data_IF_569425133145
#
_entry.id   IF_569425133145
#
_cell.length_a   1.000
_cell.length_b   1.000
_cell.length_c   1.000
_cell.angle_alpha   90.00
_cell.angle_beta   90.00
_cell.angle_gamma   90.00
#
_symmetry.space_group_name_H-M   'P 1'
#
loop_
_entity.id
_entity.type
_entity.pdbx_description
1 polymer ?
#
# COMPACT_ATOMS: atom_id res chain seq x y z
N UNK A 1 61.47 21.62 58.64
CA UNK A 1 60.25 20.48 57.04
C UNK A 1 59.16 20.47 58.18
N UNK A 2 57.98 20.97 57.65
CA UNK A 2 56.68 20.76 58.62
C UNK A 2 55.77 20.18 58.51
N UNK A 3 55.24 19.24 59.78
CA UNK A 3 54.49 18.11 60.34
C UNK A 3 53.68 17.82 58.95
N UNK A 4 53.35 18.98 58.73
CA UNK A 4 52.00 19.15 57.66
C UNK A 4 52.40 18.69 56.28
N UNK A 5 53.63 18.68 55.84
CA UNK A 5 54.07 18.31 54.35
C UNK A 5 54.64 17.12 54.49
N UNK A 6 54.84 16.57 55.50
CA UNK A 6 55.04 15.12 56.12
C UNK A 6 54.30 14.04 55.99
N UNK A 7 52.82 14.53 56.52
CA UNK A 7 51.91 14.12 56.45
C UNK A 7 51.10 13.98 54.88
N UNK A 8 51.27 15.01 53.84
CA UNK A 8 51.00 15.29 52.52
C UNK A 8 51.76 14.22 51.68
N UNK A 9 52.79 13.51 51.76
CA UNK A 9 53.73 12.63 51.03
C UNK A 9 53.35 11.08 52.05
N UNK A 10 53.33 11.17 53.14
CA UNK A 10 52.73 9.63 53.30
C UNK A 10 51.27 9.15 53.00
N UNK A 11 50.51 10.63 52.80
CA UNK A 11 49.34 9.61 52.26
C UNK A 11 49.42 9.89 50.42
N UNK A 12 50.12 10.70 50.02
CA UNK A 12 50.45 10.19 48.47
C UNK A 12 50.98 8.55 48.34
N UNK A 13 52.25 8.58 49.17
CA UNK A 13 52.64 7.19 49.33
C UNK A 13 51.96 5.59 48.98
N UNK A 14 51.28 6.03 50.16
CA UNK A 14 50.04 5.02 50.35
C UNK A 14 48.47 4.98 49.16
N UNK A 15 48.63 6.02 48.58
CA UNK A 15 47.36 6.23 47.14
C UNK A 15 48.22 5.58 45.94
N UNK A 16 49.38 5.58 45.96
CA UNK A 16 50.21 5.04 44.50
C UNK A 16 50.58 3.40 44.89
N UNK A 17 50.18 3.24 46.11
CA UNK A 17 51.00 1.39 46.55
C UNK A 17 49.54 0.90 46.46
N UNK A 18 48.71 1.65 46.12
CA UNK A 18 46.79 0.79 46.05
C UNK A 18 46.88 0.46 44.64
N UNK A 19 47.66 1.77 43.59
CA UNK A 19 47.11 1.41 42.52
C UNK A 19 47.72 0.37 41.39
N UNK A 20 49.03 -0.16 41.79
CA UNK A 20 49.83 -1.35 41.76
C UNK A 20 49.47 -2.89 41.89
N UNK A 21 48.77 -2.88 43.25
CA UNK A 21 48.01 -4.07 43.09
C UNK A 21 47.28 -5.21 42.68
N UNK A 22 46.41 -4.16 41.07
CA UNK A 22 45.33 -4.87 40.02
C UNK A 22 45.98 -5.12 38.94
N UNK A 23 47.62 -5.42 38.90
CA UNK A 23 47.53 -6.00 38.00
C UNK A 23 48.39 -7.57 38.06
N UNK A 24 47.39 -8.94 37.91
CA UNK A 24 47.41 -10.15 37.79
C UNK A 24 46.00 -10.50 38.33
N UNK A 25 45.23 -10.85 37.36
CA UNK A 25 43.94 -11.89 37.71
C UNK A 25 43.13 -12.74 36.23
N UNK A 26 44.12 -13.30 35.80
CA UNK A 26 43.40 -14.43 35.06
C UNK A 26 42.76 -13.98 33.92
N UNK A 27 43.58 -14.71 32.58
CA UNK A 27 42.76 -14.77 31.48
C UNK A 27 42.04 -16.08 31.38
N UNK A 28 40.74 -15.88 31.48
CA UNK A 28 40.04 -17.49 31.31
C UNK A 28 39.16 -17.54 30.07
N UNK A 29 39.46 -18.09 29.42
CA UNK A 29 39.41 -17.83 27.91
C UNK A 29 37.99 -18.84 27.50
N UNK A 30 36.55 -18.19 27.64
CA UNK A 30 35.65 -18.73 27.15
C UNK A 30 35.25 -18.62 26.56
N UNK A 31 34.96 -19.39 24.86
CA UNK A 31 34.80 -19.74 23.97
C UNK A 31 33.26 -20.08 23.83
N UNK A 32 32.65 -18.93 23.52
CA UNK A 32 31.19 -19.50 23.26
C UNK A 32 31.04 -18.79 22.01
N UNK A 33 30.34 -19.36 21.49
CA UNK A 33 29.81 -19.74 19.52
C UNK A 33 29.29 -18.21 19.14
N UNK A 34 30.12 -18.14 17.60
CA UNK A 34 29.57 -17.45 17.02
C UNK A 34 28.39 -18.13 16.54
N UNK A 35 26.91 -17.67 16.80
CA UNK A 35 26.05 -18.20 15.69
C UNK A 35 25.72 -16.42 14.85
N UNK A 36 26.20 -16.48 13.97
CA UNK A 36 25.47 -15.84 13.13
C UNK A 36 23.82 -15.70 12.93
N UNK A 37 23.36 -15.39 13.47
CA UNK A 37 21.82 -14.80 13.18
C UNK A 37 21.56 -13.79 12.60
N UNK A 38 21.72 -13.34 11.40
CA UNK A 38 21.85 -12.36 10.53
C UNK A 38 20.38 -12.81 10.33
N UNK A 39 19.52 -12.90 10.91
CA UNK A 39 18.09 -12.83 10.71
C UNK A 39 17.56 -11.24 10.49
N UNK A 40 18.01 -10.56 9.33
CA UNK A 40 17.61 -9.44 9.07
C UNK A 40 16.52 -9.84 8.28
N UNK A 41 15.43 -9.50 9.12
CA UNK A 41 14.15 -9.37 8.57
C UNK A 41 14.21 -8.38 7.58
N UNK A 42 13.99 -8.88 6.01
CA UNK A 42 13.67 -7.47 4.83
C UNK A 42 12.53 -7.07 5.59
N UNK A 43 12.67 -5.85 6.00
CA UNK A 43 10.96 -4.99 5.82
C UNK A 43 11.65 -4.23 4.86
N UNK A 44 10.17 -5.33 3.84
CA UNK A 44 10.30 -4.53 2.62
C UNK A 44 9.58 -3.19 2.74
N UNK A 45 10.85 -2.22 2.27
CA UNK A 45 9.99 -1.05 2.84
C UNK A 45 9.04 -0.74 1.61
N UNK A 46 7.81 0.00 1.89
CA UNK A 46 6.79 0.18 1.33
C UNK A 46 6.55 1.69 1.08
N UNK A 47 5.62 1.95 -0.17
CA UNK A 47 5.19 2.71 -0.82
C UNK A 47 4.03 3.22 -0.40
N UNK A 48 3.91 4.53 -1.19
CA UNK A 48 2.47 5.08 -0.89
C UNK A 48 2.26 6.13 -2.68
N UNK A 49 0.82 5.37 -2.89
CA UNK A 49 0.01 6.18 -4.02
C UNK A 49 -1.07 6.58 -3.10
N UNK A 50 -2.26 7.41 -4.10
CA UNK A 50 -2.99 8.23 -3.92
C UNK A 50 -3.92 8.49 -5.05
N UNK A 51 -5.19 8.20 -5.07
CA UNK A 51 -5.91 8.28 -6.58
C UNK A 51 -7.31 8.56 -5.95
N UNK A 52 -8.13 9.09 -6.90
CA UNK A 52 -9.23 10.13 -6.75
C UNK A 52 -10.04 9.58 -8.07
N UNK A 53 -10.79 8.68 -8.27
CA UNK A 53 -12.13 8.05 -9.14
C UNK A 53 -13.39 7.67 -8.97
N UNK A 54 -14.06 8.81 -8.36
CA UNK A 54 -15.41 8.42 -7.58
C UNK A 54 -15.60 8.40 -6.05
N UNK A 55 -16.81 7.66 -5.76
CA UNK A 55 -17.30 6.84 -5.00
C UNK A 55 -15.74 6.01 -4.32
N UNK A 56 -15.41 6.42 -3.22
CA UNK A 56 -13.96 6.14 -2.73
C UNK A 56 -14.04 4.42 -2.16
N UNK A 57 -15.14 4.35 -2.08
CA UNK A 57 -15.58 2.82 -1.36
C UNK A 57 -15.67 1.64 -2.77
N UNK A 58 -15.34 1.82 -4.10
CA UNK A 58 -15.37 0.94 -5.01
C UNK A 58 -13.85 1.41 -5.43
N UNK A 59 -13.46 2.34 -5.39
CA UNK A 59 -11.83 2.35 -5.69
C UNK A 59 -10.96 1.59 -4.33
N UNK A 60 -11.05 1.83 -3.12
CA UNK A 60 -11.23 1.21 -2.32
C UNK A 60 -10.79 -0.38 -2.35
N UNK A 61 -12.21 -0.88 -2.26
CA UNK A 61 -12.65 -2.23 -2.61
C UNK A 61 -11.54 -2.77 -3.67
N UNK A 62 -11.25 -2.63 -5.00
CA UNK A 62 -10.41 -2.87 -6.07
C UNK A 62 -9.08 -2.75 -5.48
N UNK A 63 -8.26 -1.74 -4.71
CA UNK A 63 -6.99 -1.56 -4.43
C UNK A 63 -6.93 -2.69 -3.58
N UNK A 64 -7.74 -3.06 -2.30
CA UNK A 64 -7.71 -4.01 -1.65
C UNK A 64 -7.87 -5.36 -1.85
N UNK A 65 -7.93 -5.94 -2.98
CA UNK A 65 -8.07 -6.80 -3.86
C UNK A 65 -7.16 -7.28 -4.51
N UNK A 66 -5.76 -5.84 -5.24
CA UNK A 66 -4.58 -6.21 -5.75
C UNK A 66 -3.94 -6.79 -5.02
N UNK A 67 -2.84 -7.60 -5.60
CA UNK A 67 -1.90 -8.31 -4.76
C UNK A 67 -0.99 -7.18 -5.08
N UNK A 68 -0.01 -7.31 -3.66
CA UNK A 68 0.78 -6.47 -3.41
C UNK A 68 0.36 -5.18 -2.74
N UNK A 69 -0.78 -5.05 -2.38
CA UNK A 69 -1.41 -3.97 -1.72
C UNK A 69 -1.38 -4.54 -0.25
N UNK A 70 -0.68 -3.61 0.73
CA UNK A 70 -1.39 -3.63 2.05
C UNK A 70 -2.05 -3.21 2.73
N UNK A 71 -2.61 -1.92 2.36
CA UNK A 71 -3.92 -1.50 2.65
C UNK A 71 -4.20 -0.31 1.89
N UNK A 72 -5.30 -0.18 1.78
CA UNK A 72 -6.42 1.04 0.99
C UNK A 72 -7.01 1.61 1.69
N UNK A 73 -6.41 3.05 2.03
CA UNK A 73 -7.87 3.52 3.14
C UNK A 73 -8.59 4.84 2.00
N UNK A 74 -9.91 4.97 2.61
CA UNK A 74 -10.59 6.12 2.10
C UNK A 74 -10.49 7.44 2.84
N UNK A 75 -10.52 8.22 2.15
CA UNK A 75 -10.19 9.51 2.64
C UNK A 75 -10.66 10.94 1.89
N UNK A 76 -9.99 11.87 1.83
CA UNK A 76 -10.32 13.05 1.07
C UNK A 76 -8.97 13.82 1.32
N UNK A 77 -8.54 14.20 -0.44
CA UNK A 77 -7.72 14.82 -0.67
C UNK A 77 -7.76 16.06 -1.44
N UNK A 78 -6.63 16.78 -1.70
CA UNK A 78 -6.57 18.34 -2.76
C UNK A 78 -7.51 19.26 -2.63
N UNK A 79 -7.96 19.29 -1.86
CA UNK A 79 -8.92 20.63 -0.91
C UNK A 79 -8.16 21.08 -0.23
N UNK A 80 -8.32 22.36 0.36
CA UNK A 80 -8.12 23.14 1.63
C UNK A 80 -8.65 23.08 2.64
N UNK A 81 -7.92 23.28 4.02
CA UNK A 81 -8.27 23.52 5.52
C UNK A 81 -7.91 22.26 6.10
N UNK A 82 -8.27 21.94 7.53
CA UNK A 82 -7.74 21.35 8.70
C UNK A 82 -9.00 20.16 8.56
N UNK A 83 -8.73 18.48 8.70
CA UNK A 83 -9.82 17.94 9.18
C UNK A 83 -11.28 17.67 8.38
N UNK A 84 -10.99 17.41 7.47
CA UNK A 84 -12.57 18.06 6.62
C UNK A 84 -13.29 16.34 7.27
N UNK A 85 -14.71 16.17 6.97
CA UNK A 85 -15.50 15.07 7.71
C UNK A 85 -16.04 15.44 6.16
N UNK A 86 -17.47 13.92 6.11
CA UNK A 86 -17.72 13.72 5.16
C UNK A 86 -18.85 14.79 4.84
N UNK A 87 -19.41 15.61 6.01
CA UNK A 87 -20.18 16.56 5.87
C UNK A 87 -19.78 17.85 4.69
N UNK A 88 -18.78 18.00 5.08
CA UNK A 88 -18.38 19.45 4.64
C UNK A 88 -17.16 19.66 3.68
N UNK A 89 -16.14 18.42 3.65
CA UNK A 89 -14.93 18.05 2.68
C UNK A 89 -15.14 18.76 1.04
N UNK A 90 -16.44 18.27 0.40
CA UNK A 90 -16.36 19.06 -0.36
C UNK A 90 -16.61 20.77 -0.90
N UNK A 91 -17.25 21.22 0.50
CA UNK A 91 -17.45 22.77 0.77
C UNK A 91 -15.95 23.40 0.37
N UNK A 92 -14.52 22.42 1.02
CA UNK A 92 -13.39 22.87 1.60
C UNK A 92 -12.56 22.41 -0.41
N UNK A 93 -13.05 21.94 -0.79
CA UNK A 93 -12.62 21.39 -2.40
C UNK A 93 -11.97 20.14 -2.11
N UNK A 94 -12.09 19.05 -1.17
CA UNK A 94 -11.56 17.87 -1.50
C UNK A 94 -12.36 17.00 -2.54
N UNK A 95 -11.36 16.03 -2.61
CA UNK A 95 -11.95 15.04 -3.78
C UNK A 95 -11.73 13.57 -2.47
N UNK A 96 -13.30 12.71 -2.60
CA UNK A 96 -13.04 11.38 -2.37
C UNK A 96 -12.00 10.41 -3.24
N UNK A 97 -10.91 10.53 -2.19
CA UNK A 97 -9.39 9.84 -2.60
C UNK A 97 -9.44 8.26 -1.64
N UNK A 98 -8.50 7.73 -2.49
CA UNK A 98 -8.28 6.32 -1.39
C UNK A 98 -5.98 6.33 -1.73
N UNK A 99 -6.09 6.56 -0.54
CA UNK A 99 -4.35 6.03 0.09
C UNK A 99 -4.55 4.79 0.04
N UNK A 100 -3.35 4.41 -1.24
CA UNK A 100 -2.96 2.88 -0.79
C UNK A 100 -1.03 2.71 -1.01
N UNK A 101 -1.33 1.81 0.38
CA UNK A 101 0.21 1.47 1.46
C UNK A 101 0.74 0.19 0.24
N UNK A 102 1.84 0.20 -0.63
CA UNK A 102 1.94 -1.42 -1.14
C UNK A 102 3.51 -1.78 -1.01
N UNK A 103 3.35 -2.97 -1.41
CA UNK A 103 5.08 -3.66 -1.45
C UNK A 103 5.70 -3.38 -2.53
N UNK A 104 6.09 -2.57 -2.82
CA UNK A 104 7.19 -2.16 -4.43
C UNK A 104 8.21 -3.68 -4.81
N UNK A 105 7.94 -4.77 -4.05
CA UNK A 105 8.55 -5.92 -4.34
C UNK A 105 7.86 -7.02 -4.98
N UNK A 106 6.31 -6.40 -4.44
CA UNK A 106 5.16 -7.48 -4.67
C UNK A 106 4.08 -6.74 -6.17
N UNK A 107 3.91 -5.49 -6.03
CA UNK A 107 3.08 -4.99 -7.09
C UNK A 107 4.31 -3.37 -7.42
N UNK A 108 4.45 -2.99 -8.71
CA UNK A 108 4.95 -1.69 -9.48
C UNK A 108 3.57 -0.27 -9.66
N UNK A 109 3.91 0.76 -9.32
CA UNK A 109 3.17 1.79 -9.31
C UNK A 109 2.06 1.69 -10.76
N UNK A 110 3.01 1.77 -12.11
CA UNK A 110 2.33 1.04 -12.96
C UNK A 110 0.97 -0.02 -12.86
N UNK A 111 1.47 -0.97 -12.56
CA UNK A 111 0.19 -1.98 -12.10
C UNK A 111 -1.04 -1.33 -11.51
N UNK A 112 -0.64 -0.57 -10.49
CA UNK A 112 -1.74 0.24 -9.18
C UNK A 112 -2.20 1.28 -10.49
N UNK A 113 -1.62 1.91 -10.84
CA UNK A 113 -2.21 2.98 -12.50
C UNK A 113 -3.17 1.85 -13.40
N UNK A 114 -2.82 0.76 -13.96
CA UNK A 114 -3.75 -0.23 -14.34
C UNK A 114 -4.64 -0.52 -13.84
N UNK A 115 -4.44 -0.95 -12.44
CA UNK A 115 -6.20 -0.87 -11.75
C UNK A 115 -7.29 0.15 -11.73
N UNK A 116 -6.39 1.47 -10.99
CA UNK A 116 -6.93 2.40 -11.04
C UNK A 116 -7.85 2.69 -12.60
N UNK A 117 -7.29 2.82 -13.70
CA UNK A 117 -7.96 2.70 -14.85
C UNK A 117 -8.81 2.22 -15.12
N UNK A 118 -8.79 0.96 -14.98
CA UNK A 118 -10.05 -0.29 -15.14
C UNK A 118 -10.68 0.16 -13.70
N UNK A 119 -11.28 1.17 -13.14
CA UNK A 119 -12.21 1.54 -12.28
C UNK A 119 -13.10 2.37 -12.52
N UNK A 120 -12.39 3.47 -13.57
CA UNK A 120 -12.95 4.75 -13.66
C UNK A 120 -13.31 4.84 -15.23
N UNK A 121 -14.30 6.17 -15.49
CA UNK A 121 -13.87 6.54 -16.50
C UNK A 121 -13.12 7.75 -16.74
N UNK A 122 -12.57 7.44 -17.47
CA UNK A 122 -11.00 8.78 -17.69
C UNK A 122 -11.23 9.41 -18.31
N UNK A 123 -12.48 9.43 -18.84
CA UNK A 123 -13.11 10.36 -19.76
C UNK A 123 -14.40 11.60 -19.51
N UNK A 124 -13.98 11.48 -18.12
CA UNK A 124 -16.16 12.32 -17.83
C UNK A 124 -15.17 13.50 -16.72
N UNK A 125 -15.27 14.37 -16.91
CA UNK A 125 -14.66 15.45 -16.05
C UNK A 125 -16.08 16.25 -14.96
N UNK A 126 -17.45 15.14 -15.10
CA UNK A 126 -18.32 15.94 -13.94
C UNK A 126 -18.68 14.57 -13.17
N UNK A 127 -17.67 13.84 -12.90
CA UNK A 127 -17.78 13.40 -11.75
C UNK A 127 -17.43 11.53 -12.65
N UNK A 128 -18.19 10.54 -11.64
CA UNK A 128 -17.99 9.35 -12.17
C UNK A 128 -19.64 8.29 -11.66
N UNK A 129 -20.05 7.97 -13.11
CA UNK A 129 -20.98 6.92 -13.54
C UNK A 129 -22.46 7.84 -12.21
N UNK A 130 -22.92 7.49 -11.14
CA UNK A 130 -24.14 7.84 -10.55
C UNK A 130 -23.31 9.19 -9.72
N UNK A 131 -22.02 9.33 -9.15
CA UNK A 131 -21.53 10.18 -8.41
C UNK A 131 -20.96 11.41 -9.40
N UNK A 132 -21.49 12.67 -8.75
CA UNK A 132 -21.61 13.41 -9.25
C UNK A 132 -20.93 14.95 -9.09
N UNK A 133 -20.15 16.01 -9.26
CA UNK A 133 -19.38 17.01 -8.53
C UNK A 133 -17.95 16.62 -8.66
N UNK A 134 -17.79 18.08 -8.38
CA UNK A 134 -16.15 18.31 -8.33
C UNK A 134 -15.63 17.49 -7.16
N UNK A 135 -15.92 16.79 -6.49
CA UNK A 135 -15.70 15.94 -5.28
C UNK A 135 -15.26 14.70 -5.75
N UNK A 136 -16.13 14.28 -6.60
CA UNK A 136 -16.06 12.78 -7.38
C UNK A 136 -15.31 12.80 -8.95
N UNK A 137 -14.44 13.95 -9.28
CA UNK A 137 -13.70 13.42 -10.27
C UNK A 137 -12.46 12.74 -9.89
N UNK A 138 -12.00 12.53 -11.28
CA UNK A 138 -10.66 11.21 -11.38
C UNK A 138 -9.53 12.07 -11.29
N UNK A 139 -8.54 11.75 -10.32
CA UNK A 139 -7.22 12.18 -10.26
C UNK A 139 -6.31 11.24 -9.74
N UNK A 140 -4.92 11.48 -10.33
CA UNK A 140 -3.72 10.57 -9.82
C UNK A 140 -2.98 11.52 -8.81
N UNK A 141 -3.12 11.71 -7.80
CA UNK A 141 -2.02 12.11 -6.58
C UNK A 141 -0.12 11.90 -6.90
N UNK A 142 0.39 12.74 -7.05
CA UNK A 142 1.98 11.97 -7.14
C UNK A 142 2.76 12.42 -5.98
N UNK A 143 3.31 11.53 -5.70
CA UNK A 143 4.18 11.97 -4.00
C UNK A 143 5.26 12.53 -4.39
N UNK A 144 5.93 12.25 -5.94
CA UNK A 144 7.49 12.39 -6.11
C UNK A 144 7.58 12.30 -7.48
N UNK A 145 8.56 12.77 -8.29
CA UNK A 145 8.65 13.04 -9.79
C UNK A 145 8.66 11.81 -10.82
N UNK A 146 9.03 10.51 -9.54
CA UNK A 146 8.98 8.95 -10.46
C UNK A 146 7.73 9.14 -10.82
N UNK A 147 6.79 9.20 -9.79
CA UNK A 147 4.95 9.07 -9.82
C UNK A 147 4.56 10.07 -10.96
N UNK A 148 4.77 10.92 -10.78
CA UNK A 148 4.37 12.20 -11.62
C UNK A 148 4.39 11.51 -13.06
N UNK A 149 6.57 10.97 -13.34
CA UNK A 149 6.31 10.94 -15.06
C UNK A 149 5.53 9.10 -15.48
N UNK A 150 4.96 8.21 -14.57
CA UNK A 150 5.35 6.98 -14.96
C UNK A 150 3.41 6.97 -14.94
N UNK A 151 2.64 8.32 -13.75
CA UNK A 151 1.09 8.29 -13.88
C UNK A 151 1.03 9.27 -15.63
N UNK A 152 1.49 10.90 -15.83
CA UNK A 152 1.92 10.97 -17.35
C UNK A 152 1.99 9.91 -18.62
N UNK A 153 2.69 8.75 -18.54
CA UNK A 153 3.00 8.40 -19.46
C UNK A 153 2.27 7.45 -19.66
N UNK A 154 1.72 6.61 -18.24
CA UNK A 154 0.24 5.64 -18.47
C UNK A 154 -1.06 6.53 -18.94
N UNK A 155 -1.10 7.46 -18.58
CA UNK A 155 -2.07 8.40 -18.83
C UNK A 155 -2.17 8.82 -20.48
N UNK A 156 -0.74 9.41 -21.18
CA UNK A 156 -0.51 8.90 -22.88
C UNK A 156 -1.02 8.02 -23.89
N UNK A 157 -0.60 6.74 -22.73
CA UNK A 157 -0.45 5.67 -23.42
C UNK A 157 -2.06 4.96 -23.32
N UNK A 158 -2.90 5.46 -22.51
CA UNK A 158 -3.99 4.97 -22.39
C UNK A 158 -4.96 5.57 -23.56
N UNK A 159 -4.70 7.12 -23.48
CA UNK A 159 -5.28 7.70 -24.31
C UNK A 159 -5.17 7.73 -25.98
N UNK A 160 -3.80 7.11 -26.18
CA UNK A 160 -3.45 6.79 -27.47
C UNK A 160 -3.70 4.92 -27.78
N UNK A 161 -4.44 4.32 -26.75
CA UNK A 161 -5.11 2.83 -26.63
C UNK A 161 -6.23 3.00 -27.92
N UNK A 162 -7.09 4.16 -28.28
CA UNK A 162 -8.13 4.10 -28.90
C UNK A 162 -9.11 3.49 -28.04
N UNK A 163 -9.40 3.14 -27.02
CA UNK A 163 -10.35 2.51 -26.19
C UNK A 163 -11.39 3.70 -25.64
N UNK A 164 -10.71 5.04 -26.09
CA UNK A 164 -11.84 5.72 -25.47
C UNK A 164 -12.26 7.21 -26.64
N UNK A 165 -13.36 7.24 -26.51
CA UNK A 165 -14.01 8.03 -27.98
C UNK A 165 -13.87 9.60 -27.86
N UNK A 166 -13.33 10.06 -26.12
CA UNK A 166 -13.12 11.36 -25.94
C UNK A 166 -11.84 11.34 -25.40
N UNK A 167 -11.03 12.56 -25.16
CA UNK A 167 -10.33 12.86 -24.72
C UNK A 167 -10.03 12.27 -23.07
N UNK A 168 -8.96 11.77 -22.65
CA UNK A 168 -8.70 11.73 -21.01
C UNK A 168 -8.22 13.03 -20.51
N UNK A 169 -9.52 12.89 -19.48
CA UNK A 169 -9.59 14.39 -18.77
C UNK A 169 -8.93 13.85 -17.26
N UNK A 170 -8.53 12.97 -16.51
CA UNK A 170 -8.24 12.47 -15.14
C UNK A 170 -6.92 13.24 -15.16
N UNK A 171 -6.86 13.94 -13.75
CA UNK A 171 -5.84 15.06 -13.12
C UNK A 171 -4.64 14.41 -13.03
N UNK A 172 -3.37 14.84 -13.42
CA UNK A 172 -1.97 14.01 -12.53
C UNK A 172 -1.64 15.42 -12.00
N UNK A 173 -1.79 15.51 -10.69
CA UNK A 173 -1.71 16.38 -9.57
C UNK A 173 -0.32 16.33 -8.33
N UNK A 174 -0.04 17.28 -8.05
CA UNK A 174 1.21 17.01 -6.33
C UNK A 174 0.04 17.03 -5.32
N UNK A 175 0.25 15.87 -4.81
CA UNK A 175 -0.01 15.28 -3.50
C UNK A 175 0.84 16.61 -2.39
N UNK A 176 -0.58 16.79 -1.39
CA UNK A 176 -0.29 17.71 -0.80
C UNK A 176 -0.57 17.22 0.71
N UNK A 177 -1.70 16.51 0.79
CA UNK A 177 -2.25 16.26 2.26
C UNK A 177 -3.67 14.94 1.95
N UNK A 178 -3.14 14.72 2.85
CA UNK A 178 -4.12 13.35 2.81
C UNK A 178 -5.23 13.14 4.10
N UNK A 179 -6.62 13.24 4.48
CA UNK A 179 -7.10 12.98 5.74
C UNK A 179 -8.00 11.67 5.47
N UNK A 180 -8.05 11.13 6.67
CA UNK A 180 -8.86 9.57 6.36
C UNK A 180 -9.77 10.16 7.08
N UNK A 181 -10.99 9.44 5.89
CA UNK A 181 -12.43 9.08 5.91
C UNK A 181 -12.81 8.69 7.30
N UNK A 182 -13.87 8.80 8.32
CA UNK A 182 -14.11 8.08 9.00
C UNK A 182 -14.59 7.22 9.46
N UNK A 183 -14.30 6.22 10.03
CA UNK A 183 -14.07 4.23 9.90
C UNK A 183 -15.21 3.42 9.58
N UNK A 184 -16.60 4.21 9.73
CA UNK A 184 -17.17 4.05 8.52
C UNK A 184 -17.69 3.67 7.62
N UNK A 185 -16.56 4.69 6.71
CA UNK A 185 -15.83 4.42 5.22
C UNK A 185 -15.08 3.36 5.00
N UNK A 186 -14.40 2.99 5.93
CA UNK A 186 -13.19 2.03 5.51
C UNK A 186 -13.61 0.71 5.26
N UNK A 187 -13.15 -0.23 4.14
CA UNK A 187 -14.12 -1.66 4.16
C UNK A 187 -15.70 -1.34 4.20
N UNK A 188 -15.89 -0.49 3.21
CA UNK A 188 -17.85 -0.54 3.05
C UNK A 188 -18.09 -1.58 2.20
N UNK A 189 -17.51 -2.03 1.21
CA UNK A 189 -18.10 -3.23 0.54
C UNK A 189 -17.83 -3.88 1.54
N UNK A 190 -17.05 -4.44 2.17
CA UNK A 190 -16.93 -5.89 3.38
C UNK A 190 -17.90 -5.78 4.76
N UNK A 191 -18.02 -4.86 4.96
CA UNK A 191 -18.73 -3.69 6.75
C UNK A 191 -20.53 -4.33 5.97
N UNK A 192 -20.73 -3.46 4.89
CA UNK A 192 -22.09 -3.18 3.96
C UNK A 192 -22.03 -3.56 2.99
N UNK A 193 -22.04 -5.06 2.30
CA UNK A 193 -22.04 -5.97 1.35
C UNK A 193 -23.49 -5.78 0.52
N UNK A 194 -24.78 -6.04 1.43
CA UNK A 194 -25.57 -5.62 0.78
C UNK A 194 -25.56 -4.12 0.38
N UNK A 195 -25.71 -3.40 1.23
CA UNK A 195 -26.05 -1.60 0.59
C UNK A 195 -24.89 -1.28 -0.40
N UNK A 196 -23.63 -1.91 -0.24
CA UNK A 196 -22.64 -1.86 -1.38
C UNK A 196 -22.78 -2.36 -2.47
N UNK A 197 -23.54 -3.85 -2.71
CA UNK A 197 -23.78 -4.11 -4.06
C UNK A 197 -25.22 -3.32 -4.59
N UNK A 198 -26.05 -3.08 -4.05
CA UNK A 198 -27.17 -2.26 -4.45
C UNK A 198 -26.38 -1.36 -4.61
N UNK A 199 -25.63 0.02 -4.07
CA UNK A 199 -25.07 0.94 -4.71
C UNK A 199 -24.22 1.08 -6.39
N UNK A 200 -23.38 -0.01 -6.36
CA UNK A 200 -22.79 -0.87 -7.42
C UNK A 200 -23.66 -1.22 -8.59
N UNK A 201 -24.66 -1.74 -8.05
CA UNK A 201 -25.33 -2.10 -9.86
C UNK A 201 -25.98 -0.58 -9.93
N UNK A 202 -26.62 0.01 -9.11
CA UNK A 202 -27.38 1.56 -9.28
C UNK A 202 -26.35 2.54 -10.03
N UNK A 203 -25.56 2.34 -9.45
CA UNK A 203 -24.21 3.42 -9.87
C UNK A 203 -23.78 3.47 -11.45
N UNK A 204 -23.91 2.27 -12.19
CA UNK A 204 -23.63 2.76 -13.78
C UNK A 204 -22.01 2.48 -14.10
N UNK A 205 -21.72 1.95 -12.81
CA UNK A 205 -20.22 1.92 -12.58
C UNK A 205 -19.90 0.34 -13.51
N UNK A 206 -20.25 -0.98 -12.39
CA UNK A 206 -20.07 -1.79 -13.29
C UNK A 206 -20.81 -2.12 -15.18
N UNK A 207 -21.58 -2.33 -15.49
CA UNK A 207 -22.05 -1.90 -16.59
C UNK A 207 -21.36 -1.18 -18.02
N UNK A 208 -20.73 0.13 -17.40
CA UNK A 208 -19.70 0.81 -17.62
C UNK A 208 -18.55 -0.01 -18.19
N UNK A 209 -17.72 -0.29 -16.95
CA UNK A 209 -16.83 -1.20 -17.12
C UNK A 209 -16.37 -2.42 -18.07
N UNK A 210 -17.71 -3.17 -17.76
CA UNK A 210 -18.07 -4.10 -18.59
C UNK A 210 -17.30 -3.98 -20.29
N UNK A 211 -18.47 -3.03 -20.35
CA UNK A 211 -18.70 -2.64 -21.95
C UNK A 211 -17.08 -1.95 -22.33
N UNK A 212 -16.14 -1.47 -21.69
CA UNK A 212 -15.04 -1.04 -22.20
C UNK A 212 -13.64 -1.81 -22.07
N UNK A 213 -14.11 -3.12 -20.91
CA UNK A 213 -12.78 -3.68 -20.78
C UNK A 213 -13.40 -5.44 -20.90
N UNK A 214 -14.19 -6.25 -21.11
CA UNK A 214 -14.87 -7.09 -21.55
C UNK A 214 -13.78 -7.69 -22.93
N UNK A 215 -13.59 -7.32 -23.80
CA UNK A 215 -12.61 -7.77 -24.36
C UNK A 215 -11.05 -8.29 -24.59
N UNK A 216 -10.99 -7.51 -22.97
CA UNK A 216 -9.25 -7.88 -23.00
C UNK A 216 -9.43 -9.76 -21.96
N UNK A 217 -10.55 -10.24 -22.19
CA UNK A 217 -10.77 -11.39 -21.98
C UNK A 217 -9.86 -12.19 -20.26
N UNK A 218 -10.02 -10.84 -19.20
CA UNK A 218 -9.05 -11.25 -18.58
C UNK A 218 -9.44 -10.20 -16.88
N UNK A 219 -10.38 -10.87 -16.41
CA UNK A 219 -10.70 -9.92 -15.25
C UNK A 219 -9.44 -9.60 -14.54
N UNK A 220 -9.21 -8.51 -14.18
CA UNK A 220 -7.54 -7.90 -13.19
C UNK A 220 -6.49 -8.10 -13.19
N UNK A 221 -6.16 -8.91 -14.78
CA UNK A 221 -4.92 -8.90 -14.87
C UNK A 221 -3.62 -7.74 -15.42
N UNK A 222 -2.45 -8.19 -15.59
CA UNK A 222 -1.60 -7.12 -15.39
C UNK A 222 -1.50 -6.93 -17.03
N UNK A 223 -0.90 -5.32 -16.99
CA UNK A 223 -0.69 -4.47 -18.65
C UNK A 223 -0.23 -5.58 -19.50
N UNK A 224 -0.77 -5.32 -20.70
CA UNK A 224 -0.22 -5.43 -22.11
C UNK A 224 1.42 -5.53 -22.08
N UNK A 225 1.87 -6.49 -22.47
CA UNK A 225 3.25 -6.86 -22.66
C UNK A 225 3.89 -7.72 -21.82
N UNK A 226 2.91 -8.89 -20.79
CA UNK A 226 3.17 -10.03 -20.11
C UNK A 226 2.04 -10.91 -20.18
N UNK A 227 1.97 -12.25 -21.57
CA UNK A 227 1.31 -13.15 -20.97
C UNK A 227 1.69 -13.94 -19.61
N UNK A 228 0.47 -14.29 -18.24
CA UNK A 228 1.12 -15.01 -17.70
C UNK A 228 0.49 -16.37 -18.37
N UNK A 229 1.41 -17.55 -18.59
CA UNK A 229 0.76 -18.54 -18.90
C UNK A 229 0.96 -19.46 -17.39
N UNK A 230 -0.41 -20.02 -16.94
CA UNK A 230 -0.69 -21.16 -15.57
C UNK A 230 0.56 -21.83 -16.51
N UNK A 231 1.03 -22.39 -15.57
CA UNK A 231 2.35 -23.53 -15.41
C UNK A 231 1.61 -24.77 -15.48
N UNK A 232 2.30 -26.00 -16.06
CA UNK A 232 0.94 -27.19 -16.09
C UNK A 232 1.53 -27.82 -14.70
N UNK A 233 -0.07 -28.55 -14.69
CA UNK A 233 0.19 -29.38 -13.29
C UNK A 233 0.83 -30.01 -12.65
N UNK A 234 2.19 -30.71 -13.41
CA UNK A 234 3.27 -31.12 -12.65
C UNK A 234 4.23 -30.53 -12.38
N UNK A 235 4.38 -28.48 -12.64
CA UNK A 235 5.17 -27.62 -12.41
C UNK A 235 4.64 -27.22 -11.31
N UNK A 236 3.61 -27.04 -11.16
CA UNK A 236 2.58 -26.50 -9.83
C UNK A 236 2.67 -27.09 -8.53
N UNK A 237 2.63 -28.44 -9.18
CA UNK A 237 2.44 -29.58 -7.42
C UNK A 237 4.16 -29.88 -7.26
N UNK A 238 5.30 -29.31 -8.02
CA UNK A 238 6.25 -29.01 -7.25
C UNK A 238 6.51 -27.92 -6.93
N UNK A 239 6.34 -26.39 -6.89
CA UNK A 239 6.03 -25.71 -6.66
C UNK A 239 5.49 -25.29 -5.35
N UNK A 240 4.63 -25.79 -5.34
CA UNK A 240 3.03 -25.86 -4.38
C UNK A 240 3.29 -26.40 -3.42
N UNK A 241 2.71 -25.84 -1.65
CA UNK A 241 2.96 -27.11 -1.01
C UNK A 241 1.50 -27.90 -1.41
N UNK A 242 1.31 -29.09 -0.43
CA UNK A 242 0.20 -29.73 -0.38
C UNK A 242 -1.27 -29.15 -0.58
N UNK A 243 -1.91 -28.16 0.71
CA UNK A 243 -2.57 -27.06 0.98
C UNK A 243 -2.36 -26.30 -0.15
N UNK A 244 -1.47 -25.14 -0.58
CA UNK A 244 -1.83 -24.27 -1.47
C UNK A 244 -1.89 -25.30 -3.12
N UNK A 245 -1.53 -26.49 -3.21
CA UNK A 245 -2.52 -27.00 -4.42
C UNK A 245 -3.48 -27.77 -4.27
N UNK A 246 -4.18 -27.57 -3.34
CA UNK A 246 -5.38 -27.77 -2.93
C UNK A 246 -6.44 -26.65 -3.10
N UNK A 247 -5.88 -25.59 -1.98
CA UNK A 247 -6.79 -23.85 -2.33
C UNK A 247 -6.43 -23.45 -3.76
N UNK A 248 -6.08 -23.52 -4.72
CA UNK A 248 -5.32 -23.21 -6.01
C UNK A 248 -5.73 -23.86 -7.26
N UNK A 249 -5.86 -25.36 -6.97
CA UNK A 249 -6.19 -26.39 -7.98
C UNK A 249 -7.76 -26.83 -8.04
N UNK A 250 -8.15 -26.99 -6.57
CA UNK A 250 -9.04 -27.60 -6.84
C UNK A 250 -10.77 -27.09 -5.96
N UNK A 251 -10.91 -25.43 -6.25
CA UNK A 251 -11.82 -24.46 -5.77
C UNK A 251 -12.22 -24.77 -4.58
N UNK A 252 -11.45 -24.77 -3.74
CA UNK A 252 -11.68 -25.81 -2.08
C UNK A 252 -11.13 -24.19 -1.04
N UNK A 253 -12.51 -23.98 -0.55
CA UNK A 253 -12.55 -23.01 0.40
C UNK A 253 -11.60 -23.82 1.52
N UNK A 254 -10.84 -23.23 1.92
CA UNK A 254 -9.99 -24.13 3.00
C UNK A 254 -11.17 -23.58 4.41
N UNK A 255 -11.38 -24.83 4.56
CA UNK A 255 -12.58 -25.57 5.57
C UNK A 255 -11.75 -24.94 6.72
N UNK A 256 -12.60 -23.80 7.32
CA UNK A 256 -11.90 -23.63 8.97
C UNK A 256 -12.26 -24.37 9.98
N UNK A 257 -11.58 -24.93 11.04
CA UNK A 257 -11.10 -25.59 11.85
C UNK A 257 -12.38 -25.55 12.96
N UNK A 258 -13.51 -26.54 12.71
CA UNK A 258 -14.21 -26.14 13.93
C UNK A 258 -13.19 -26.55 15.44
N UNK A 259 -13.42 -25.66 15.91
CA UNK A 259 -12.89 -26.03 17.49
C UNK A 259 -13.52 -26.24 18.31
N UNK A 260 -13.68 -27.62 18.63
CA UNK A 260 -14.85 -28.23 19.62
C UNK A 260 -13.78 -29.10 20.88
N UNK A 261 -13.21 -28.42 21.89
CA UNK A 261 -13.41 -28.92 22.89
C UNK A 261 -13.65 -27.74 24.25
#
# INVERSE_FOLDING_TARGET
MNIRTIFKYLIYITLVLFVVGCLEKGTERRKEGKMSENSRTVETATETATFAGGCFWCVQGAFAKAPGVVKATSGYAGGTGENPTYENYMKSGHIEAVQVLYDPAKVSYEQLLDVFWKQIDPTDPGGQFADRGSHYRSAVFYHDDRQRRLAEKSKDDLAKSGRFGKPVVTEIIPFTRFHAAEDYHQDYDRKNPQQYENYRQGSGRGPYLERIWKKDGRGAGPAPGRSYEKPDEQTLKKKLTPLQCEVTQKDGVSGGEKDTR
#
